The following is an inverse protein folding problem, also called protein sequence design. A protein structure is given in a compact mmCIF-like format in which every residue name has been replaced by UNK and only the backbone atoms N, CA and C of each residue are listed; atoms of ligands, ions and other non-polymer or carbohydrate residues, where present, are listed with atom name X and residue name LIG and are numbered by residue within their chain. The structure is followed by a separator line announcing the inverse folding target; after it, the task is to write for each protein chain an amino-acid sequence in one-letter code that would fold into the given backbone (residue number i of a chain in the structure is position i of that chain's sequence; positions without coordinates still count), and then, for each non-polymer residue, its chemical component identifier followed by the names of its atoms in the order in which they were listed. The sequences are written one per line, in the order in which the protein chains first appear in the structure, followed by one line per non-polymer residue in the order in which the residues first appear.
data_IF_827217298291
#
_entry.id   IF_827217298291
#
_cell.length_a   1.000
_cell.length_b   1.000
_cell.length_c   1.000
_cell.angle_alpha   90.00
_cell.angle_beta   90.00
_cell.angle_gamma   90.00
#
_symmetry.space_group_name_H-M   'P 1'
#
loop_
_entity.id
_entity.type
_entity.pdbx_description
1 polymer ?
#
# COMPACT_ATOMS: atom_id res chain seq x y z
N UNK A 1 -7.47 19.86 5.67
CA UNK A 1 -8.31 18.76 4.99
C UNK A 1 -7.92 18.58 3.31
N UNK A 2 -8.01 19.33 2.51
CA UNK A 2 -7.90 18.81 1.59
C UNK A 2 -6.73 19.00 0.84
N UNK A 3 -5.61 19.86 1.25
CA UNK A 3 -4.13 19.70 0.79
C UNK A 3 -3.66 18.38 1.23
N UNK A 4 -3.88 17.48 2.28
CA UNK A 4 -3.39 16.63 2.70
C UNK A 4 -3.87 15.56 1.94
N UNK A 5 -5.18 15.69 1.76
CA UNK A 5 -5.41 14.77 0.41
C UNK A 5 -5.29 14.42 -1.22
N UNK A 6 -4.36 15.78 -1.37
CA UNK A 6 -3.83 16.20 -3.07
C UNK A 6 -2.44 15.33 -2.62
N UNK A 7 -1.68 15.79 -1.85
CA UNK A 7 -0.50 15.44 -1.62
C UNK A 7 -0.01 14.15 -1.24
N UNK A 8 -1.08 13.17 -0.83
CA UNK A 8 -1.66 11.74 -0.76
C UNK A 8 -1.74 11.14 -2.19
N UNK A 9 -2.48 11.59 -2.98
CA UNK A 9 -2.71 11.52 -4.29
C UNK A 9 -1.84 11.98 -5.26
N UNK A 10 -1.04 12.41 -5.19
CA UNK A 10 0.01 12.90 -6.40
C UNK A 10 1.25 11.68 -5.67
N UNK A 11 1.37 11.35 -4.25
CA UNK A 11 2.37 10.24 -3.99
C UNK A 11 1.75 8.95 -4.55
N UNK A 12 -0.18 8.38 -4.73
CA UNK A 12 -0.19 7.16 -5.04
C UNK A 12 -0.13 7.43 -6.41
N UNK A 13 -0.19 8.28 -7.22
CA UNK A 13 0.32 8.29 -8.60
C UNK A 13 1.53 7.99 -9.10
N UNK A 14 2.77 8.75 -7.98
CA UNK A 14 3.80 8.21 -8.05
C UNK A 14 4.29 6.30 -8.00
N UNK A 15 3.76 6.09 -6.67
CA UNK A 15 3.72 4.57 -6.73
C UNK A 15 2.90 3.62 -7.58
N UNK A 16 1.97 4.10 -8.59
CA UNK A 16 1.25 3.55 -9.83
C UNK A 16 2.46 3.80 -10.89
N UNK A 17 2.89 4.49 -11.36
CA UNK A 17 4.17 4.93 -12.06
C UNK A 17 5.32 3.77 -12.05
N UNK A 18 6.06 4.00 -10.55
CA UNK A 18 6.82 3.11 -10.10
C UNK A 18 6.27 1.33 -10.46
N UNK A 19 5.40 1.23 -9.99
CA UNK A 19 4.81 -0.23 -10.42
C UNK A 19 4.39 -0.63 -11.69
N UNK A 20 4.37 0.51 -12.56
CA UNK A 20 3.99 -0.18 -14.43
C UNK A 20 5.15 -0.31 -15.00
N UNK A 21 6.71 0.58 -14.42
CA UNK A 21 7.93 0.63 -14.62
C UNK A 21 8.38 -0.49 -13.99
N UNK A 22 8.75 -1.12 -12.55
CA UNK A 22 9.00 -2.70 -12.27
C UNK A 22 8.44 -3.90 -13.14
N UNK A 23 7.32 -3.43 -13.44
CA UNK A 23 6.23 -4.94 -14.03
C UNK A 23 7.11 -4.96 -15.23
N UNK A 24 7.38 -4.21 -16.29
CA UNK A 24 7.85 -4.33 -17.21
C UNK A 24 9.78 -4.79 -17.20
N UNK A 25 10.50 -4.08 -16.48
CA UNK A 25 12.11 -4.18 -16.64
C UNK A 25 12.28 -5.83 -15.23
N UNK A 26 11.54 -5.88 -14.58
CA UNK A 26 11.83 -6.77 -13.36
C UNK A 26 11.31 -8.16 -13.54
N UNK A 27 12.44 -9.06 -13.17
CA UNK A 27 12.01 -10.74 -13.23
C UNK A 27 10.80 -10.77 -12.31
N UNK A 28 10.04 -11.61 -12.96
CA UNK A 28 8.41 -11.97 -12.46
C UNK A 28 8.50 -11.97 -10.95
N UNK A 29 9.54 -13.19 -10.58
CA UNK A 29 9.50 -13.35 -8.92
C UNK A 29 9.58 -12.39 -8.01
N UNK A 30 10.81 -11.15 -8.67
CA UNK A 30 11.39 -9.83 -7.87
C UNK A 30 10.60 -9.11 -7.98
N UNK A 31 10.19 -8.88 -9.29
CA UNK A 31 9.05 -8.11 -9.49
C UNK A 31 7.44 -7.76 -8.68
N UNK A 32 7.11 -9.27 -8.82
CA UNK A 32 5.95 -9.78 -8.07
C UNK A 32 5.97 -9.28 -6.71
N UNK A 33 6.85 -9.96 -5.85
CA UNK A 33 7.51 -9.14 -4.32
C UNK A 33 7.78 -7.92 -4.32
N UNK A 34 7.82 -7.29 -5.01
CA UNK A 34 8.16 -5.46 -5.06
C UNK A 34 6.74 -4.98 -5.35
N UNK A 35 5.78 -5.44 -6.21
CA UNK A 35 5.01 -4.78 -6.95
C UNK A 35 3.93 -5.38 -5.23
N UNK A 36 3.91 -6.47 -4.67
CA UNK A 36 3.07 -6.88 -3.46
C UNK A 36 3.34 -5.62 -2.71
N UNK A 37 5.27 -5.60 -1.88
CA UNK A 37 5.15 -4.47 -0.57
C UNK A 37 4.99 -3.25 -1.35
N UNK A 38 4.88 -2.70 -2.56
CA UNK A 38 4.15 -1.22 -2.82
C UNK A 38 2.65 -1.62 -2.87
N UNK A 39 1.96 -2.05 -2.98
CA UNK A 39 0.41 -2.50 -2.91
C UNK A 39 0.55 -2.28 -0.92
N UNK A 40 1.23 -3.01 -0.56
CA UNK A 40 0.84 -2.36 0.83
C UNK A 40 1.05 -1.24 1.71
N UNK A 41 2.02 -0.83 0.72
CA UNK A 41 2.43 1.06 1.49
C UNK A 41 0.97 1.52 0.61
N UNK A 42 0.96 1.64 -0.27
CA UNK A 42 -0.88 1.87 -0.99
C UNK A 42 -1.52 2.05 -0.29
N UNK A 43 -1.77 1.33 0.14
CA UNK A 43 -3.22 0.41 1.01
C UNK A 43 -2.62 1.25 2.33
N UNK A 44 -1.88 1.38 2.98
CA UNK A 44 -1.59 2.26 4.18
C UNK A 44 -2.06 3.84 4.18
N UNK A 45 -1.22 4.38 2.80
CA UNK A 45 -1.91 5.52 2.51
C UNK A 45 -3.07 5.81 2.69
N UNK A 46 -3.75 5.08 1.53
CA UNK A 46 -5.31 5.06 1.62
C UNK A 46 -5.87 4.85 2.76
N UNK A 47 -6.00 3.73 3.42
CA UNK A 47 -6.62 3.50 4.71
C UNK A 47 -5.81 4.78 5.78
N UNK A 48 -5.17 5.62 5.48
CA UNK A 48 -5.00 6.73 6.67
C UNK A 48 -5.22 7.66 6.77
N UNK A 49 -5.35 8.22 4.88
CA UNK A 49 -5.71 9.23 4.39
C UNK A 49 -6.77 9.75 3.98
N UNK A 50 -7.61 8.63 3.23
CA UNK A 50 -8.96 8.42 2.88
C UNK A 50 -9.92 7.95 3.96
N UNK A 51 -9.67 7.03 4.33
CA UNK A 51 -10.57 6.30 5.16
C UNK A 51 -10.54 7.27 6.48
N UNK A 52 -9.57 8.29 7.00
CA UNK A 52 -9.64 8.67 7.74
C UNK A 52 -9.46 8.01 9.45
N UNK A 53 -8.82 7.21 9.49
CA UNK A 53 -8.44 6.10 10.18
C UNK A 53 -7.21 7.03 11.01
N UNK A 54 -6.96 8.16 10.53
CA UNK A 54 -6.00 8.99 12.07
C UNK A 54 -6.75 9.15 12.82
N UNK A 55 -7.92 9.43 12.53
CA UNK A 55 -9.30 9.95 13.51
C UNK A 55 -9.89 8.32 14.09
N UNK A 56 -9.39 7.61 13.75
CA UNK A 56 -10.35 6.54 14.51
C UNK A 56 -9.37 5.83 15.72
N UNK A 57 -10.24 5.56 16.49
CA UNK A 57 -9.67 4.93 17.42
C UNK A 57 -8.30 3.79 17.40
N UNK A 58 -7.25 3.24 18.46
CA UNK A 58 -6.70 2.85 18.13
C UNK A 58 -6.50 1.17 17.77
N UNK A 59 -7.83 0.56 18.25
CA UNK A 59 -8.34 -0.52 17.62
C UNK A 59 -8.28 -0.91 16.37
N UNK A 60 -9.22 0.24 15.35
CA UNK A 60 -9.25 -0.01 13.65
C UNK A 60 -7.64 0.13 13.64
N UNK A 61 -6.82 1.02 13.89
CA UNK A 61 -5.35 1.46 13.57
C UNK A 61 -4.52 -0.10 13.43
N UNK A 62 -4.72 -1.17 14.46
CA UNK A 62 -4.14 -2.34 14.74
C UNK A 62 -4.23 -3.22 13.86
N UNK A 63 -5.91 -3.32 13.88
CA UNK A 63 -6.73 -4.11 13.08
C UNK A 63 -6.48 -4.16 11.41
N UNK A 64 -6.03 -3.37 11.49
CA UNK A 64 -5.70 -2.67 9.66
C UNK A 64 -4.46 -3.81 9.42
N UNK A 65 -3.74 -2.93 10.37
CA UNK A 65 -2.26 -3.04 10.27
C UNK A 65 -1.83 -4.78 10.30
N UNK A 66 -2.53 -5.57 11.37
CA UNK A 66 -2.55 -7.26 11.74
C UNK A 66 -3.40 -7.35 9.88
N UNK A 67 -4.42 -7.12 9.69
CA UNK A 67 -4.88 -7.42 7.95
C UNK A 67 -3.86 -6.91 7.28
N UNK A 68 -3.04 -6.34 7.13
CA UNK A 68 -2.19 -5.96 6.14
C UNK A 68 -0.66 -6.90 6.22
N UNK A 69 -0.12 -7.52 7.57
CA UNK A 69 1.01 -8.25 7.52
C UNK A 69 0.32 -9.56 7.56
N UNK A 70 -1.00 -10.12 7.90
CA UNK A 70 -1.32 -11.16 7.42
C UNK A 70 -1.45 -11.32 5.97
N UNK A 71 -1.61 -10.35 5.20
CA UNK A 71 -2.39 -10.11 3.57
C UNK A 71 -0.97 -10.63 3.06
N UNK A 72 0.03 -10.15 3.37
CA UNK A 72 1.83 -9.82 2.64
C UNK A 72 2.21 -11.19 3.06
N UNK A 73 2.04 -11.54 3.96
CA UNK A 73 2.79 -13.48 4.49
C UNK A 73 2.04 -14.32 3.54
N UNK A 74 0.39 -14.09 4.05
CA UNK A 74 -0.14 -15.35 2.99
C UNK A 74 0.18 -15.19 1.70
N UNK A 75 0.06 -13.82 0.85
CA UNK A 75 0.37 -14.01 -0.47
C UNK A 75 1.81 -14.21 -0.87
N UNK A 76 2.70 -13.94 0.13
CA UNK A 76 4.07 -14.26 -0.24
C UNK A 76 4.28 -15.98 -0.22
N UNK A 77 3.66 -16.73 0.52
CA UNK A 77 3.79 -18.04 0.55
C UNK A 77 3.32 -18.59 -0.65
N UNK A 78 2.38 -18.03 -1.80
CA UNK A 78 2.02 -18.63 -2.78
C UNK A 78 2.57 -17.92 -3.88
N UNK A 79 3.70 -17.02 -3.71
CA UNK A 79 4.22 -16.56 -4.93
C UNK A 79 6.12 -17.42 -5.13
#
# INVERSE_FOLDING_TARGET
MTKTISYTLAILILLTLTTALVSNYVNLKIGALFIMLLSGVKFIFVSFNFMELKKAHVFWKVLILMYLVLFITTVSLFI
#
